data_IF_984996298782
#
_entry.id   IF_984996298782
#
_cell.length_a   1.000
_cell.length_b   1.000
_cell.length_c   1.000
_cell.angle_alpha   90.00
_cell.angle_beta   90.00
_cell.angle_gamma   90.00
#
_symmetry.space_group_name_H-M   'P 1'
#
loop_
_entity.id
_entity.type
_entity.pdbx_description
1 polymer ?
#
# COMPACT_ATOMS: atom_id res chain seq x y z
N UNK A 1 8.21 5.64 -5.34
CA UNK A 1 7.57 4.26 -6.52
C UNK A 1 7.59 5.70 -7.80
N UNK A 2 6.31 6.98 -7.51
CA UNK A 2 7.20 8.23 -8.13
C UNK A 2 8.25 8.80 -8.16
N UNK A 3 8.77 9.19 -7.29
CA UNK A 3 10.40 10.39 -7.37
C UNK A 3 11.21 9.19 -7.86
N UNK A 4 11.11 7.97 -7.68
CA UNK A 4 12.43 7.79 -7.80
C UNK A 4 12.90 6.98 -9.28
N UNK A 5 12.53 6.91 -10.12
CA UNK A 5 12.52 6.89 -11.09
C UNK A 5 12.79 8.26 -11.93
N UNK A 6 12.29 9.20 -11.66
CA UNK A 6 13.18 10.68 -11.61
C UNK A 6 14.54 11.20 -11.29
N UNK A 7 15.35 10.33 -10.42
CA UNK A 7 16.47 10.30 -9.71
C UNK A 7 16.07 11.11 -7.99
N UNK A 8 15.08 10.98 -7.93
CA UNK A 8 14.72 11.43 -6.26
C UNK A 8 15.19 10.39 -5.61
N UNK A 9 15.56 10.42 -4.24
CA UNK A 9 16.70 9.70 -3.63
C UNK A 9 16.04 10.19 -2.19
N UNK A 10 16.25 8.90 -1.11
CA UNK A 10 16.21 9.11 0.40
C UNK A 10 17.62 9.19 1.20
N UNK A 11 17.47 11.11 1.37
CA UNK A 11 18.99 11.20 2.48
C UNK A 11 18.65 11.66 3.78
N UNK A 12 19.76 11.86 4.42
CA UNK A 12 20.17 11.98 5.48
C UNK A 12 19.96 13.56 6.05
N UNK A 13 19.88 13.95 7.42
CA UNK A 13 20.40 15.70 7.70
C UNK A 13 21.77 16.25 6.98
N UNK A 14 22.89 15.29 6.35
CA UNK A 14 23.89 15.69 5.44
C UNK A 14 23.25 16.20 4.35
N UNK A 15 22.24 15.29 4.01
CA UNK A 15 21.96 15.18 2.25
C UNK A 15 22.64 14.12 1.68
N UNK A 16 23.06 13.41 2.39
CA UNK A 16 23.96 11.96 1.71
C UNK A 16 22.76 10.80 1.48
N UNK A 17 22.59 10.12 0.16
CA UNK A 17 21.95 8.63 0.34
C UNK A 17 22.99 8.14 1.05
N UNK A 18 21.45 7.33 1.47
CA UNK A 18 22.16 6.17 2.94
C UNK A 18 21.09 4.66 2.57
N UNK A 19 20.04 4.77 1.94
CA UNK A 19 19.13 3.72 1.38
C UNK A 19 20.38 3.28 -0.19
N UNK A 20 20.27 1.60 -0.16
CA UNK A 20 20.84 0.64 -0.78
C UNK A 20 19.95 0.49 -2.06
N UNK A 21 18.58 -0.53 -1.11
CA UNK A 21 17.35 -0.57 -2.04
C UNK A 21 16.21 0.29 -1.97
N UNK A 22 15.62 0.95 -2.98
CA UNK A 22 14.36 1.74 -2.80
C UNK A 22 13.17 0.83 -2.46
N UNK A 23 13.36 -0.62 -3.15
CA UNK A 23 12.44 -1.53 -2.42
C UNK A 23 11.66 -1.75 -1.39
N UNK A 24 10.51 -1.45 -0.99
CA UNK A 24 9.66 -1.59 0.16
C UNK A 24 10.06 -2.98 0.90
N UNK A 25 11.08 -2.88 1.92
CA UNK A 25 11.48 -4.40 2.39
C UNK A 25 11.75 -4.59 4.09
N UNK A 26 11.97 -5.67 4.84
CA UNK A 26 12.36 -5.67 6.10
C UNK A 26 13.87 -4.31 5.99
N UNK A 27 14.67 -5.28 5.21
CA UNK A 27 15.80 -4.35 5.10
C UNK A 27 15.99 -2.74 4.69
N UNK A 28 15.37 -2.17 4.12
CA UNK A 28 15.14 -0.76 3.64
C UNK A 28 14.54 -0.28 4.92
N UNK A 29 13.29 -0.87 6.04
CA UNK A 29 13.10 -0.21 7.53
C UNK A 29 14.07 -0.66 8.14
N UNK A 30 14.80 -1.35 8.11
CA UNK A 30 16.31 -1.49 9.20
C UNK A 30 17.70 -0.67 8.76
N UNK A 31 17.31 -0.28 7.31
CA UNK A 31 18.43 1.16 7.27
C UNK A 31 18.10 2.34 7.80
N UNK A 32 16.38 2.41 7.41
CA UNK A 32 15.69 3.46 8.13
C UNK A 32 15.68 4.12 9.28
N UNK A 33 15.64 3.16 10.10
CA UNK A 33 15.89 2.89 11.64
C UNK A 33 17.18 3.26 12.22
N UNK A 34 18.05 2.93 11.38
CA UNK A 34 19.66 2.83 11.99
C UNK A 34 20.36 4.07 11.49
N UNK A 35 19.75 4.65 10.31
CA UNK A 35 19.81 6.14 10.16
C UNK A 35 19.28 7.07 11.20
N UNK A 36 18.22 6.95 11.66
CA UNK A 36 17.32 7.85 13.05
C UNK A 36 18.26 7.65 14.47
N UNK A 37 18.26 6.42 14.63
CA UNK A 37 19.10 5.90 15.44
C UNK A 37 20.87 6.45 15.27
N UNK A 38 21.26 6.94 14.31
CA UNK A 38 22.65 7.47 14.28
C UNK A 38 23.18 8.71 15.04
N UNK A 39 21.81 9.34 14.95
CA UNK A 39 21.87 11.06 15.23
C UNK A 39 21.88 11.72 14.24
N UNK A 40 22.63 11.02 12.88
CA UNK A 40 21.91 11.62 11.36
C UNK A 40 20.89 11.59 10.45
N UNK A 41 19.49 11.73 11.61
CA UNK A 41 18.29 12.18 11.50
C UNK A 41 18.11 13.29 11.23
N UNK A 42 17.12 14.03 11.11
CA UNK A 42 15.94 13.70 10.34
C UNK A 42 16.54 12.86 8.80
N UNK A 43 15.69 11.79 8.48
CA UNK A 43 15.48 11.58 6.84
C UNK A 43 14.74 12.82 6.29
N UNK A 44 14.64 12.79 4.73
CA UNK A 44 13.94 13.41 3.93
C UNK A 44 14.02 12.21 2.50
N UNK A 45 13.05 12.77 1.54
CA UNK A 45 13.01 12.75 0.45
C UNK A 45 13.37 14.22 -0.46
N UNK A 46 14.78 13.89 -0.92
CA UNK A 46 15.53 15.03 -1.52
C UNK A 46 14.94 15.14 -2.90
N UNK A 47 14.42 16.27 -3.67
CA UNK A 47 14.64 16.44 -5.22
C UNK A 47 15.02 17.55 -5.59
N UNK A 48 15.34 18.25 -4.56
CA UNK A 48 16.16 19.97 -5.05
C UNK A 48 17.30 19.86 -5.65
N UNK A 49 17.92 18.90 -5.84
CA UNK A 49 19.14 18.67 -6.89
C UNK A 49 18.57 18.63 -8.37
N UNK A 50 17.53 17.97 -8.54
CA UNK A 50 16.37 17.56 -10.19
C UNK A 50 16.34 18.90 -10.54
N UNK A 51 15.88 19.04 -12.01
CA UNK A 51 15.73 19.96 -12.92
C UNK A 51 14.48 20.26 -12.29
N UNK A 52 13.69 21.39 -12.35
CA UNK A 52 12.42 22.45 -12.32
C UNK A 52 11.35 21.73 -12.80
N UNK A 53 11.94 21.35 -14.26
CA UNK A 53 10.65 20.68 -14.66
C UNK A 53 10.17 18.98 -13.95
N UNK A 54 11.57 18.27 -14.02
CA UNK A 54 11.00 17.14 -13.37
C UNK A 54 10.74 17.17 -12.01
N UNK A 55 10.87 17.92 -11.23
CA UNK A 55 9.99 18.29 -9.98
C UNK A 55 8.46 18.48 -9.99
N UNK A 56 8.62 19.59 -11.20
CA UNK A 56 6.78 19.40 -11.88
C UNK A 56 5.80 18.85 -12.07
N UNK A 57 6.85 17.50 -12.95
CA UNK A 57 6.08 16.63 -12.96
C UNK A 57 6.25 15.15 -12.32
N UNK A 58 6.98 15.08 -11.27
CA UNK A 58 6.85 14.41 -10.24
C UNK A 58 5.75 14.99 -9.09
N UNK A 59 5.78 16.20 -8.95
CA UNK A 59 4.34 16.98 -8.07
C UNK A 59 2.70 16.83 -9.02
N UNK A 60 2.43 17.03 -10.58
CA UNK A 60 1.76 16.75 -11.01
C UNK A 60 1.16 15.20 -10.97
N UNK A 61 2.25 13.90 -11.14
CA UNK A 61 1.51 12.81 -10.74
C UNK A 61 1.53 12.49 -9.48
N UNK A 62 1.86 12.61 -8.50
CA UNK A 62 1.94 12.39 -7.39
C UNK A 62 0.81 13.73 -6.77
N UNK A 63 0.58 14.40 -6.74
CA UNK A 63 -0.49 15.43 -6.31
C UNK A 63 -2.36 15.21 -6.97
N UNK A 64 -1.92 14.41 -8.54
CA UNK A 64 -3.14 14.55 -8.71
C UNK A 64 -3.79 12.90 -9.22
N UNK A 65 -2.50 12.08 -9.40
CA UNK A 65 -3.13 10.38 -9.00
C UNK A 65 -3.20 9.71 -7.82
N UNK A 66 -2.00 10.25 -6.88
CA UNK A 66 -1.83 9.10 -5.72
C UNK A 66 -2.32 9.55 -4.47
N UNK A 67 -1.43 10.61 -4.29
CA UNK A 67 -1.74 11.92 -2.97
C UNK A 67 -2.42 13.03 -3.07
N UNK A 68 -3.45 13.61 -3.63
CA UNK A 68 -3.69 15.07 -3.53
C UNK A 68 -4.12 15.28 -2.38
N UNK A 69 -4.23 14.88 -1.46
CA UNK A 69 -4.12 15.13 0.41
C UNK A 69 -2.80 15.88 0.95
N UNK A 70 -1.51 15.11 0.35
CA UNK A 70 -0.01 15.65 0.21
C UNK A 70 -0.09 16.69 -0.37
N UNK A 71 -0.53 17.14 -1.39
CA UNK A 71 -0.29 18.15 -2.59
C UNK A 71 -0.76 19.80 -1.94
N UNK A 72 -2.24 19.37 -1.00
CA UNK A 72 -2.61 20.42 -0.35
C UNK A 72 -1.90 20.91 0.99
N UNK A 73 -1.31 19.60 1.72
CA UNK A 73 -1.06 20.07 2.58
C UNK A 73 0.43 20.48 2.55
N UNK A 74 1.18 20.57 1.62
CA UNK A 74 2.85 21.27 0.93
C UNK A 74 2.17 22.83 0.95
N UNK A 75 1.59 22.82 -0.21
CA UNK A 75 0.92 24.10 -0.23
C UNK A 75 0.20 24.84 0.78
N UNK A 76 -0.26 24.20 1.32
CA UNK A 76 -0.91 25.79 3.09
C UNK A 76 0.46 25.32 3.85
N UNK A 77 1.39 24.78 3.25
CA UNK A 77 2.94 24.81 4.48
C UNK A 77 4.12 25.93 3.45
N UNK A 78 3.45 26.24 2.38
CA UNK A 78 4.67 26.77 1.48
C UNK A 78 5.82 26.13 1.47
N UNK A 79 5.84 25.13 1.24
CA UNK A 79 6.71 23.94 0.79
C UNK A 79 7.24 23.66 -0.64
N UNK A 80 8.39 24.32 -1.29
CA UNK A 80 8.40 24.06 -2.92
C UNK A 80 9.49 22.94 -2.44
N UNK A 81 9.56 21.77 -3.04
CA UNK A 81 9.94 20.84 -3.67
C UNK A 81 11.36 20.63 -4.34
N UNK A 82 11.65 22.28 -5.02
CA UNK A 82 12.50 22.59 -5.86
C UNK A 82 14.02 23.35 -4.25
N UNK A 83 13.38 23.58 -3.10
CA UNK A 83 13.95 24.22 -2.46
C UNK A 83 13.58 23.66 -1.20
N UNK A 84 13.20 22.89 -0.67
CA UNK A 84 12.98 22.21 0.93
C UNK A 84 13.21 20.97 0.40
N UNK A 85 13.62 19.55 1.30
CA UNK A 85 13.94 18.51 1.01
C UNK A 85 12.64 18.13 1.89
N UNK A 86 11.43 17.10 1.31
CA UNK A 86 10.34 16.39 2.18
C UNK A 86 10.99 15.81 3.48
N UNK A 87 10.91 15.87 4.59
CA UNK A 87 10.99 15.01 5.73
C UNK A 87 9.64 13.66 5.42
N UNK A 88 10.90 12.67 5.89
CA UNK A 88 9.86 11.31 5.83
C UNK A 88 10.49 10.70 7.19
N UNK A 89 9.18 10.25 7.54
CA UNK A 89 9.31 9.45 9.14
C UNK A 89 8.80 8.21 8.55
N UNK A 90 8.95 6.61 9.59
CA UNK A 90 8.35 5.55 9.97
C UNK A 90 7.15 5.70 10.26
N UNK A 91 6.04 5.44 9.89
CA UNK A 91 4.58 5.21 10.66
C UNK A 91 4.31 4.14 11.59
N UNK A 92 3.25 4.52 12.67
CA UNK A 92 2.79 2.55 13.23
C UNK A 92 2.60 1.47 12.17
N UNK A 93 2.91 0.68 12.61
CA UNK A 93 2.86 -0.96 12.24
C UNK A 93 1.46 -1.25 11.99
N UNK A 94 1.61 -1.46 10.75
CA UNK A 94 -0.32 -1.81 10.00
C UNK A 94 0.15 -3.07 9.52
N UNK A 95 -1.03 -3.81 9.40
CA UNK A 95 -1.27 -5.27 9.15
C UNK A 95 -1.70 -4.74 7.18
N UNK A 96 -1.22 -5.35 6.37
CA UNK A 96 -1.69 -4.86 4.51
C UNK A 96 -1.29 -5.91 3.80
N UNK A 97 -2.32 -6.81 3.92
CA UNK A 97 -1.98 -8.04 2.59
C UNK A 97 -1.00 -7.55 1.53
N UNK A 98 -1.68 -6.69 0.61
CA UNK A 98 -1.80 -6.70 -0.75
C UNK A 98 -0.50 -5.73 -1.34
N UNK A 99 0.39 -5.34 0.51
CA UNK A 99 1.58 -4.36 -0.03
C UNK A 99 3.04 -5.02 0.83
N UNK A 100 2.13 -5.96 1.67
CA UNK A 100 3.34 -7.45 2.58
C UNK A 100 2.96 -8.49 2.62
N UNK A 101 3.06 -9.01 4.04
CA UNK A 101 2.84 -10.21 3.78
C UNK A 101 1.79 -10.78 5.04
N UNK A 102 0.86 -10.23 5.42
CA UNK A 102 -0.15 -10.65 6.52
C UNK A 102 -1.24 -11.12 6.15
N UNK A 103 -2.52 -11.14 6.99
CA UNK A 103 -3.78 -11.77 6.67
C UNK A 103 -3.56 -13.37 6.96
N UNK A 104 -5.36 -14.11 6.31
CA UNK A 104 -5.55 -15.67 6.70
C UNK A 104 -4.66 -16.23 5.41
N UNK A 105 -4.29 -17.34 5.81
CA UNK A 105 -3.85 -18.36 4.61
C UNK A 105 -4.98 -18.63 3.55
N UNK A 106 -5.56 -18.53 2.30
CA UNK A 106 -6.12 -18.92 1.33
C UNK A 106 -5.15 -19.73 0.00
N UNK A 107 -5.97 -20.37 -0.39
CA UNK A 107 -5.61 -21.41 -1.87
C UNK A 107 -5.89 -20.86 -2.80
N UNK A 108 -5.48 -21.17 -3.81
CA UNK A 108 -6.09 -20.76 -5.62
C UNK A 108 -6.89 -20.35 -5.71
N UNK A 109 -8.12 -20.20 -5.07
CA UNK A 109 -9.50 -20.40 -5.52
C UNK A 109 -9.96 -19.15 -4.64
N UNK A 110 -8.45 -18.38 -3.74
CA UNK A 110 -9.24 -17.57 -2.35
C UNK A 110 -9.89 -18.34 -1.64
N UNK A 111 -10.14 -19.47 -0.88
CA UNK A 111 -10.46 -20.65 0.08
C UNK A 111 -10.03 -20.02 0.85
N UNK A 112 -10.32 -20.04 2.44
CA UNK A 112 -9.74 -19.88 3.76
C UNK A 112 -10.25 -21.79 4.24
N UNK A 113 -9.40 -22.29 5.66
CA UNK A 113 -9.14 -23.25 6.01
C UNK A 113 -10.62 -23.33 6.32
N UNK A 114 -11.82 -22.38 6.27
CA UNK A 114 -13.26 -22.79 6.88
C UNK A 114 -14.17 -23.03 5.72
N UNK A 115 -14.44 -24.13 5.73
CA UNK A 115 -15.37 -24.42 4.07
C UNK A 115 -16.18 -23.37 4.15
N UNK A 116 -16.69 -22.87 2.93
CA UNK A 116 -17.26 -21.87 2.29
C UNK A 116 -17.10 -20.45 2.45
N UNK A 117 -16.13 -20.38 3.78
CA UNK A 117 -15.25 -19.07 3.36
C UNK A 117 -14.17 -18.58 2.68
N UNK A 118 -14.49 -17.83 2.04
CA UNK A 118 -13.75 -17.04 1.19
C UNK A 118 -12.90 -15.88 2.02
N UNK A 119 -11.50 -15.34 1.26
CA UNK A 119 -10.98 -14.11 1.49
C UNK A 119 -10.15 -13.62 0.61
N UNK A 120 -10.23 -12.47 0.60
CA UNK A 120 -9.53 -11.38 -0.97
C UNK A 120 -8.90 -10.32 -0.42
N UNK A 121 -8.03 -9.55 -1.02
CA UNK A 121 -7.87 -8.13 -0.74
C UNK A 121 -6.74 -8.37 0.89
N UNK A 122 -6.49 -7.42 1.45
CA UNK A 122 -6.05 -7.62 2.88
C UNK A 122 -6.42 -8.68 3.62
N UNK A 123 -7.81 -9.14 3.55
CA UNK A 123 -7.61 -10.18 4.31
C UNK A 123 -7.43 -11.68 3.79
N UNK A 124 -6.56 -12.04 2.69
CA UNK A 124 -5.89 -12.93 1.73
C UNK A 124 -4.67 -12.61 2.38
N UNK A 125 -3.68 -13.37 2.36
CA UNK A 125 -2.15 -13.39 2.19
C UNK A 125 -1.86 -14.03 1.38
N UNK A 126 -1.87 -13.04 0.58
CA UNK A 126 -1.57 -12.48 -1.07
C UNK A 126 -0.61 -11.86 -1.40
N UNK A 127 0.53 -11.78 -1.08
CA UNK A 127 1.81 -10.67 -0.95
C UNK A 127 1.75 -10.22 -2.17
N UNK A 128 1.91 -8.55 -2.71
CA UNK A 128 2.66 -7.96 -3.37
C UNK A 128 1.59 -7.97 -4.51
N UNK A 129 0.31 -8.03 -4.24
CA UNK A 129 -0.87 -8.55 -5.20
C UNK A 129 -1.40 -6.85 -5.56
N UNK A 130 -0.99 -5.37 -4.87
CA UNK A 130 -1.98 -4.12 -4.30
C UNK A 130 -3.13 -4.43 -5.04
N UNK A 131 -3.39 -2.99 -5.52
CA UNK A 131 -4.70 -2.74 -6.30
C UNK A 131 -5.38 -3.69 -7.40
N UNK A 132 -4.75 -3.86 -8.42
CA UNK A 132 -5.54 -4.91 -9.35
C UNK A 132 -5.15 -6.60 -8.90
N UNK A 133 -4.06 -6.69 -8.34
CA UNK A 133 -4.07 -8.11 -8.03
C UNK A 133 -5.36 -8.73 -6.54
N UNK A 134 -5.79 -7.53 -5.50
CA UNK A 134 -6.84 -7.76 -4.95
C UNK A 134 -8.38 -7.94 -5.41
N UNK A 135 -8.51 -6.96 -6.76
CA UNK A 135 -9.41 -6.86 -7.70
C UNK A 135 -9.31 -8.40 -8.57
N UNK A 136 -8.15 -8.93 -8.95
CA UNK A 136 -8.47 -9.84 -9.82
C UNK A 136 -8.78 -11.27 -8.72
N UNK A 137 -8.05 -11.09 -7.84
CA UNK A 137 -7.98 -12.56 -6.65
C UNK A 137 -9.79 -12.49 -5.73
N UNK A 138 -10.17 -11.33 -6.01
CA UNK A 138 -11.53 -10.41 -5.38
C UNK A 138 -12.41 -11.64 -6.55
N UNK A 139 -12.33 -11.42 -7.79
CA UNK A 139 -13.17 -11.54 -8.64
C UNK A 139 -12.99 -13.29 -8.92
N UNK A 140 -11.79 -14.11 -8.74
CA UNK A 140 -11.69 -15.55 -8.47
C UNK A 140 -12.59 -16.31 -7.48
N UNK A 141 -12.31 -15.11 -6.52
CA UNK A 141 -12.73 -15.81 -5.29
C UNK A 141 -14.47 -15.89 -5.55
N UNK A 142 -15.18 -14.77 -6.19
CA UNK A 142 -16.60 -14.69 -6.14
C UNK A 142 -16.83 -15.62 -7.25
N UNK A 143 -16.11 -15.89 -8.48
CA UNK A 143 -16.91 -16.56 -9.48
C UNK A 143 -16.64 -18.45 -8.79
N UNK A 144 -15.77 -18.32 -7.98
CA UNK A 144 -15.94 -20.05 -7.30
C UNK A 144 -16.67 -20.28 -6.49
N UNK A 145 -17.03 -18.93 -5.45
CA UNK A 145 -17.74 -19.05 -4.59
C UNK A 145 -19.92 -19.33 -5.18
N UNK A 146 -19.78 -18.36 -6.38
CA UNK A 146 -21.09 -18.55 -6.98
C UNK A 146 -21.16 -20.11 -7.91
N UNK A 147 -19.98 -21.02 -7.98
CA UNK A 147 -20.46 -21.74 -8.78
C UNK A 147 -20.68 -23.11 -7.48
N UNK A 148 -19.80 -23.16 -6.31
CA UNK A 148 -20.12 -23.80 -5.51
C UNK A 148 -21.48 -23.60 -4.66
N UNK A 149 -22.07 -22.54 -4.37
CA UNK A 149 -23.27 -22.05 -3.78
C UNK A 149 -24.38 -22.40 -4.69
N UNK A 150 -24.25 -23.16 -6.15
CA UNK A 150 -25.17 -23.73 -7.01
C UNK A 150 -25.15 -25.49 -6.87
N UNK A 151 -24.03 -25.98 -5.74
CA UNK A 151 -23.97 -27.04 -5.52
C UNK A 151 -25.10 -27.31 -4.48
N UNK A 152 -25.08 -26.02 -3.41
CA UNK A 152 -25.43 -26.60 -1.82
C UNK A 152 -27.17 -26.42 -2.52
N UNK A 153 -28.03 -27.38 -1.57
CA UNK A 153 -28.81 -27.48 -1.35
C UNK A 153 -29.51 -26.09 -0.08
N UNK A 154 -30.41 -25.69 -1.02
CA UNK A 154 -31.31 -24.32 -0.01
C UNK A 154 -31.38 -25.16 0.94
N UNK A 155 -31.51 -24.55 2.54
CA UNK A 155 -32.45 -25.56 3.37
C UNK A 155 -33.90 -24.96 3.10
N UNK A 156 -34.62 -26.09 4.02
CA UNK A 156 -35.76 -26.02 3.75
C UNK A 156 -36.35 -24.85 4.16
N UNK A 157 -37.56 -24.59 3.58
CA UNK A 157 -38.34 -23.30 3.86
C UNK A 157 -39.02 -23.34 4.86
N UNK A 158 -38.76 -22.21 5.96
CA UNK A 158 -39.77 -22.37 7.18
C UNK A 158 -41.09 -21.80 6.83
N UNK A 159 -41.75 -22.18 6.30
CA UNK A 159 -43.26 -21.54 6.56
C UNK A 159 -43.95 -20.79 7.69
N UNK A 160 -43.35 -20.96 9.07
CA UNK A 160 -43.96 -20.76 10.27
C UNK A 160 -43.13 -19.03 10.26
N UNK A 161 -42.51 -18.60 9.44
CA UNK A 161 -41.72 -16.94 9.53
C UNK A 161 -42.10 -16.19 8.45
N UNK A 162 -43.44 -16.65 7.73
CA UNK A 162 -43.88 -15.75 6.86
C UNK A 162 -45.26 -15.13 7.41
N UNK A 163 -45.75 -15.87 8.52
CA UNK A 163 -47.02 -15.64 9.43
C UNK A 163 -46.60 -14.53 10.31
N UNK A 164 -45.49 -13.71 11.04
CA UNK A 164 -44.79 -12.66 11.64
C UNK A 164 -44.97 -11.53 11.08
N UNK A 165 -45.91 -11.03 11.09
CA UNK A 165 -46.35 -9.69 10.77
C UNK A 165 -47.74 -9.43 11.56
#
# INVERSE_FOLDING_TARGET
>A
YVAGPFGAYTANNEGRRFIESDYWSGQMMQEFYNELKSGKGPVFLKLNHLHSDTVSEIERILHRVERPSRGRFHEGRGTDYRDKMIEMHISEIGFCSGHSASGVFVDEYARTTVAGLYAAGDMASVPHNYMLGAFTNGAIAGEHAAEIAGEVDLPEFDSDLLGRE
#
